data_IF_046562441992
#
_entry.id   IF_046562441992
#
_cell.length_a   1.000
_cell.length_b   1.000
_cell.length_c   1.000
_cell.angle_alpha   90.00
_cell.angle_beta   90.00
_cell.angle_gamma   90.00
#
_symmetry.space_group_name_H-M   'P 1'
#
loop_
_entity.id
_entity.type
_entity.pdbx_description
1 polymer ?
#
# COMPACT_ATOMS: atom_id res chain seq x y z
N UNK A 1 3.02 26.77 -16.91
CA UNK A 1 2.14 24.85 -16.18
C UNK A 1 1.67 25.62 -14.95
N UNK A 2 0.34 25.26 -14.79
CA UNK A 2 0.01 25.05 -13.48
C UNK A 2 0.28 24.34 -12.76
N UNK A 3 0.70 24.34 -11.07
CA UNK A 3 1.04 23.72 -10.41
C UNK A 3 -0.23 22.46 -10.10
N UNK A 4 0.49 21.01 -10.13
CA UNK A 4 -0.54 20.16 -10.32
C UNK A 4 -0.52 19.53 -8.56
N UNK A 5 -2.26 20.02 -8.50
CA UNK A 5 -2.30 19.53 -6.82
C UNK A 5 -2.44 18.01 -6.40
N UNK A 6 -1.58 17.74 -5.87
CA UNK A 6 -1.73 16.13 -5.34
C UNK A 6 -2.45 16.11 -3.93
N UNK A 7 -2.62 15.06 -3.41
CA UNK A 7 -3.92 14.45 -1.79
C UNK A 7 -2.86 13.09 -1.46
N UNK A 8 -2.82 12.94 -0.24
CA UNK A 8 -2.66 12.21 0.40
C UNK A 8 -3.91 11.16 0.61
N UNK A 9 -4.00 10.04 0.11
CA UNK A 9 -5.21 9.05 0.26
C UNK A 9 -5.23 8.27 1.35
N UNK A 10 -5.90 7.79 2.57
CA UNK A 10 -6.27 7.01 3.33
C UNK A 10 -7.00 5.91 3.06
N UNK A 11 -6.97 5.11 3.41
CA UNK A 11 -7.99 4.24 3.63
C UNK A 11 -7.69 3.09 4.87
N UNK A 12 -9.05 3.14 5.53
CA UNK A 12 -8.67 2.73 6.86
C UNK A 12 -9.96 1.05 6.95
N UNK A 13 -9.43 -0.02 7.59
CA UNK A 13 -10.86 -0.29 8.06
C UNK A 13 -11.51 0.31 9.15
N UNK A 14 -13.29 0.27 8.81
CA UNK A 14 -14.13 0.56 10.08
C UNK A 14 -13.76 -0.12 11.32
N UNK A 15 -13.23 -1.24 11.82
CA UNK A 15 -12.88 -1.85 12.73
C UNK A 15 -11.61 -1.54 12.73
N UNK A 16 -11.24 -0.73 13.94
CA UNK A 16 -10.45 0.12 14.44
C UNK A 16 -8.65 -1.18 14.41
N UNK A 17 -9.36 -2.21 15.37
CA UNK A 17 -8.81 -3.40 15.75
C UNK A 17 -8.01 -4.11 14.57
N UNK A 18 -8.91 -4.05 13.21
CA UNK A 18 -8.36 -4.76 12.22
C UNK A 18 -7.36 -4.98 11.84
N UNK A 19 -6.86 -6.73 11.94
CA UNK A 19 -5.35 -6.92 11.63
C UNK A 19 -5.49 -7.53 10.80
N UNK A 20 -4.87 -7.43 9.71
CA UNK A 20 -4.50 -7.99 8.38
C UNK A 20 -3.07 -8.87 8.30
N UNK A 21 -3.30 -10.04 8.21
CA UNK A 21 -1.94 -11.09 8.63
C UNK A 21 -0.99 -10.76 7.67
N UNK A 22 0.70 -11.02 8.18
CA UNK A 22 1.57 -11.32 6.77
C UNK A 22 1.52 -11.53 5.67
N UNK A 23 0.41 -12.75 5.53
CA UNK A 23 -0.19 -13.37 4.35
C UNK A 23 -0.99 -12.91 3.72
N UNK A 24 -2.38 -12.02 4.56
CA UNK A 24 -3.20 -11.18 4.00
C UNK A 24 -2.33 -9.95 3.11
N UNK A 25 -1.71 -9.46 4.05
CA UNK A 25 -1.14 -7.91 3.13
C UNK A 25 -0.22 -8.82 2.07
N UNK A 26 0.54 -9.92 2.07
CA UNK A 26 1.04 -10.32 0.76
C UNK A 26 0.06 -10.30 -0.30
N UNK A 27 -1.11 -11.11 0.10
CA UNK A 27 -1.83 -11.35 -1.05
C UNK A 27 -2.94 -10.32 -1.36
N UNK A 28 -2.69 -9.10 -0.26
CA UNK A 28 -3.39 -7.89 -1.18
C UNK A 28 -2.00 -7.28 -2.08
N UNK A 29 -0.60 -7.31 -2.03
CA UNK A 29 0.35 -6.88 -2.73
C UNK A 29 0.28 -7.46 -3.73
N UNK A 30 0.53 -9.17 -3.84
CA UNK A 30 -0.08 -10.12 -5.16
C UNK A 30 -1.26 -8.78 -5.87
N UNK A 31 -2.27 -9.26 -5.26
CA UNK A 31 -3.36 -8.40 -5.81
C UNK A 31 -3.00 -7.37 -6.75
N UNK A 32 -2.44 -6.00 -5.71
CA UNK A 32 -2.25 -5.16 -6.70
C UNK A 32 -1.18 -5.06 -7.71
N UNK A 33 -0.43 -5.65 -7.35
CA UNK A 33 0.81 -6.25 -8.66
C UNK A 33 0.20 -7.21 -9.65
N UNK A 34 -0.37 -8.18 -9.63
CA UNK A 34 -1.71 -8.81 -10.81
C UNK A 34 -2.46 -7.88 -11.46
N UNK A 35 -3.02 -7.08 -10.98
CA UNK A 35 -4.15 -5.81 -11.59
C UNK A 35 -3.08 -4.62 -12.55
N UNK A 36 -1.80 -4.44 -12.08
CA UNK A 36 -1.24 -3.95 -12.99
C UNK A 36 -1.17 -2.85 -11.97
N UNK A 37 -1.90 -2.17 -10.59
CA UNK A 37 -2.10 -1.06 -9.83
C UNK A 37 -1.17 -0.66 -9.52
N UNK A 38 -0.20 -1.33 -8.68
CA UNK A 38 1.20 -1.04 -7.76
C UNK A 38 2.12 -2.47 -7.92
N UNK A 39 3.62 -1.55 -7.82
CA UNK A 39 5.09 -2.46 -8.08
C UNK A 39 5.64 -2.46 -6.91
N UNK A 40 5.67 -3.57 -5.66
CA UNK A 40 6.39 -3.24 -4.82
C UNK A 40 8.18 -2.88 -5.44
N UNK A 41 8.47 -1.67 -4.68
CA UNK A 41 9.84 -1.80 -5.00
C UNK A 41 10.32 -1.51 -3.76
N UNK A 42 9.75 -1.20 -2.70
CA UNK A 42 10.96 -1.41 -1.38
C UNK A 42 10.08 -1.75 0.53
N UNK A 43 10.87 -2.38 0.87
CA UNK A 43 9.72 -2.94 2.48
C UNK A 43 10.53 -2.83 3.42
N UNK A 44 9.44 -3.28 4.58
CA UNK A 44 10.07 -3.20 5.98
C UNK A 44 9.32 -4.30 6.38
N UNK A 45 9.73 -5.62 6.67
CA UNK A 45 9.52 -6.80 7.23
C UNK A 45 9.97 -7.18 8.87
N UNK A 46 9.38 -6.59 10.13
CA UNK A 46 9.17 -7.10 10.83
C UNK A 46 8.70 -8.74 11.26
N UNK A 47 8.71 -8.68 13.00
CA UNK A 47 8.20 -9.81 13.09
C UNK A 47 6.75 -9.96 13.34
N UNK A 48 6.08 -8.82 13.65
CA UNK A 48 5.10 -8.61 14.49
C UNK A 48 4.18 -7.64 13.19
N UNK A 49 4.96 -7.53 12.06
CA UNK A 49 4.33 -6.14 11.09
C UNK A 49 4.73 -6.24 9.72
N UNK A 50 4.78 -5.75 8.57
CA UNK A 50 5.41 -5.44 7.76
C UNK A 50 4.23 -4.13 6.89
N UNK A 51 5.37 -3.71 6.12
CA UNK A 51 4.95 -1.84 5.32
C UNK A 51 5.63 -2.49 3.99
N UNK A 52 4.99 -2.21 2.88
CA UNK A 52 5.49 -2.34 1.77
C UNK A 52 5.25 -1.36 0.70
N UNK A 53 5.91 -0.86 0.18
CA UNK A 53 6.09 0.25 -0.72
C UNK A 53 6.30 0.00 -2.35
N UNK A 54 4.72 0.68 -2.84
CA UNK A 54 4.58 -0.08 -4.08
C UNK A 54 4.44 1.30 -5.25
N UNK A 55 5.50 1.59 -6.15
CA UNK A 55 5.28 2.57 -7.38
C UNK A 55 4.48 2.01 -8.28
N UNK A 56 3.62 3.57 -8.88
CA UNK A 56 2.27 3.41 -10.08
C UNK A 56 2.90 1.99 -11.29
N UNK A 57 2.06 0.94 -11.01
CA UNK A 57 1.97 0.84 -11.88
C UNK A 57 1.26 1.15 -13.29
N UNK A 58 0.83 0.20 -14.80
CA UNK A 58 0.50 0.66 -15.66
C UNK A 58 -0.85 0.78 -15.82
N UNK A 59 -2.18 -0.17 -14.80
CA UNK A 59 -2.92 0.57 -14.62
C UNK A 59 -3.24 1.29 -13.40
N UNK A 60 -2.11 2.17 -12.78
CA UNK A 60 -2.63 2.98 -11.72
C UNK A 60 -3.85 3.62 -11.12
N UNK A 61 -4.42 3.59 -12.60
CA UNK A 61 -5.83 5.06 -12.81
C UNK A 61 -6.99 4.03 -12.35
N UNK A 62 -6.93 2.53 -12.23
CA UNK A 62 -7.91 2.43 -12.08
C UNK A 62 -8.74 2.07 -10.64
N UNK A 63 -7.89 2.83 -9.58
CA UNK A 63 -8.48 2.92 -8.38
C UNK A 63 -9.28 4.12 -8.73
N UNK A 64 -8.92 5.28 -9.15
CA UNK A 64 -9.56 6.24 -9.68
C UNK A 64 -10.51 7.06 -10.07
N UNK A 65 -10.58 5.96 -11.69
CA UNK A 65 -11.40 6.54 -12.78
C UNK A 65 -11.37 5.36 -13.76
N UNK A 66 -12.73 5.24 -14.25
CA UNK A 66 -13.17 4.23 -15.03
C UNK A 66 -12.74 4.19 -16.42
N UNK A 67 -12.18 3.68 -17.06
CA UNK A 67 -11.65 3.12 -18.42
C UNK A 67 -10.32 3.99 -18.80
N UNK A 68 -9.40 3.93 -19.70
CA UNK A 68 -8.34 4.40 -19.63
C UNK A 68 -8.17 5.76 -19.87
N UNK A 69 -7.42 6.34 -19.16
CA UNK A 69 -7.17 8.07 -19.09
C UNK A 69 -6.08 8.01 -19.05
N UNK A 70 -5.92 9.03 -19.90
CA UNK A 70 -4.18 9.26 -20.39
C UNK A 70 -3.61 10.81 -19.83
N UNK A 71 -3.57 10.74 -18.36
CA UNK A 71 -2.82 11.75 -18.02
C UNK A 71 -1.29 11.56 -18.64
N UNK A 72 -0.82 12.59 -18.14
CA UNK A 72 1.00 12.45 -18.53
C UNK A 72 1.39 12.22 -17.74
N UNK A 73 0.93 12.67 -16.19
CA UNK A 73 1.66 12.22 -15.00
C UNK A 73 1.09 11.40 -14.54
N UNK A 74 1.86 10.36 -13.70
CA UNK A 74 1.47 9.06 -12.81
C UNK A 74 0.03 9.48 -12.04
N UNK A 75 -0.64 8.97 -11.71
CA UNK A 75 -1.96 9.04 -10.82
C UNK A 75 -1.90 9.37 -9.54
N UNK A 76 -0.42 8.39 -8.49
CA UNK A 76 -0.41 8.90 -7.07
C UNK A 76 1.45 8.57 -7.90
N UNK A 77 2.16 9.01 -6.62
CA UNK A 77 3.52 8.54 -6.41
C UNK A 77 4.03 7.74 -5.99
N UNK A 78 3.47 7.10 -4.37
CA UNK A 78 4.00 5.68 -4.09
C UNK A 78 2.41 5.89 -3.77
N UNK A 79 2.19 4.02 -3.08
CA UNK A 79 1.25 3.11 -2.43
C UNK A 79 2.09 2.67 -1.40
N UNK A 80 1.33 3.17 -0.14
CA UNK A 80 1.56 2.14 1.09
C UNK A 80 0.71 1.23 1.34
N UNK A 81 1.18 0.05 1.84
CA UNK A 81 0.34 -1.30 2.33
C UNK A 81 1.05 -1.80 3.87
N UNK A 82 0.35 -1.08 4.66
CA UNK A 82 0.84 -2.10 6.40
C UNK A 82 -0.14 -2.66 6.59
N UNK A 83 0.46 -4.18 7.27
CA UNK A 83 -0.30 -4.88 7.99
C UNK A 83 0.30 -5.70 9.00
N UNK A 84 -0.50 -6.10 9.82
CA UNK A 84 0.35 -6.99 11.18
C UNK A 84 -0.35 -6.50 12.54
N UNK A 85 0.16 -7.18 13.15
CA UNK A 85 -0.21 -6.71 14.77
C UNK A 85 0.46 -5.45 15.72
N UNK A 86 1.45 -4.91 15.19
CA UNK A 86 1.81 -3.40 15.59
C UNK A 86 0.86 -2.01 14.69
N UNK A 87 -0.20 -1.65 15.65
CA UNK A 87 -0.89 -0.33 15.48
C UNK A 87 0.39 0.75 15.54
N UNK A 88 -0.01 1.85 14.60
CA UNK A 88 0.41 2.83 14.26
C UNK A 88 -0.22 3.73 14.46
N UNK A 89 0.19 5.13 14.91
CA UNK A 89 -0.80 6.80 14.86
C UNK A 89 -0.92 6.73 13.59
N UNK A 90 -2.36 7.28 13.43
CA UNK A 90 -2.37 7.80 11.85
C UNK A 90 -1.95 9.50 12.29
N UNK A 91 -1.98 9.91 10.94
CA UNK A 91 -1.47 11.38 10.22
C UNK A 91 -2.32 11.80 10.60
N UNK A 92 -3.19 11.67 9.45
CA UNK A 92 -4.11 12.63 9.57
C UNK A 92 -5.68 11.25 9.49
N UNK A 93 -7.07 12.08 8.93
CA UNK A 93 -8.23 11.30 8.86
C UNK A 93 -9.40 11.37 9.72
N UNK A 94 -8.67 10.41 11.01
CA UNK A 94 -9.09 9.86 12.01
C UNK A 94 -7.44 10.00 13.34
N UNK A 95 -8.21 10.26 14.61
CA UNK A 95 -7.08 10.18 15.77
C UNK A 95 -7.06 8.49 16.33
N UNK A 96 -6.06 7.73 16.21
CA UNK A 96 -5.90 6.48 16.87
C UNK A 96 -4.85 5.73 16.41
N UNK A 97 -4.85 4.73 16.43
CA UNK A 97 -3.68 3.96 16.07
C UNK A 97 -4.21 2.64 15.58
N UNK A 98 -3.74 2.01 14.54
CA UNK A 98 -4.18 0.86 13.28
C UNK A 98 -3.49 -0.35 12.77
N UNK A 99 -3.10 -1.52 13.15
CA UNK A 99 -2.48 -2.21 12.58
C UNK A 99 -2.69 -2.90 10.74
N UNK A 100 -4.03 -1.77 10.32
CA UNK A 100 -4.34 -2.09 9.12
C UNK A 100 -3.90 -0.64 8.35
N UNK A 101 -3.62 -0.01 7.41
CA UNK A 101 -3.83 1.15 6.19
C UNK A 101 -3.10 0.81 5.02
N UNK A 102 -4.16 1.61 4.18
CA UNK A 102 -3.43 1.66 2.48
C UNK A 102 -3.26 3.16 2.67
N UNK A 103 -2.49 3.50 1.75
CA UNK A 103 -2.22 5.20 1.65
C UNK A 103 -1.55 5.30 -0.14
N UNK A 104 -2.44 6.13 -0.62
CA UNK A 104 -2.19 6.49 -1.73
C UNK A 104 -1.58 7.87 -1.75
N UNK A 105 -0.38 7.87 -1.43
CA UNK A 105 0.89 9.49 -1.71
C UNK A 105 0.77 10.18 -2.85
N UNK A 106 0.34 11.70 -2.94
CA UNK A 106 0.89 12.40 -4.16
C UNK A 106 -0.53 11.94 -5.17
N UNK A 107 -1.17 11.74 -4.41
CA UNK A 107 -2.29 11.40 -5.83
C UNK A 107 -3.23 12.40 -6.60
N UNK A 108 -3.20 12.18 -7.93
CA UNK A 108 -3.75 12.99 -8.38
C UNK A 108 -5.89 13.02 -8.26
N UNK A 109 -5.91 12.29 -7.44
CA UNK A 109 -7.33 12.29 -6.67
C UNK A 109 -7.72 11.65 -5.48
N UNK A 110 -8.76 12.68 -5.13
CA UNK A 110 -8.88 12.37 -3.44
C UNK A 110 -10.00 11.10 -3.29
N UNK A 111 -10.75 10.56 -4.08
CA UNK A 111 -11.11 9.49 -4.00
C UNK A 111 -11.52 8.38 -4.35
N UNK A 112 -11.30 7.15 -4.11
CA UNK A 112 -11.35 6.04 -5.03
C UNK A 112 -12.44 5.68 -5.58
N UNK A 113 -12.65 5.33 -6.81
CA UNK A 113 -14.35 4.66 -7.21
C UNK A 113 -14.76 3.64 -6.50
N UNK A 114 -16.25 3.68 -6.54
CA UNK A 114 -16.83 2.60 -5.98
C UNK A 114 -16.78 0.99 -6.24
N UNK A 115 -16.10 0.66 -7.42
CA UNK A 115 -15.63 -0.18 -7.61
C UNK A 115 -14.61 -0.79 -6.82
N UNK A 116 -13.59 0.34 -6.85
CA UNK A 116 -12.31 -1.17 -6.50
C UNK A 116 -12.67 -0.27 -4.67
N UNK A 117 -13.08 0.33 -3.98
CA UNK A 117 -13.49 0.40 -3.11
C UNK A 117 -14.59 -0.72 -2.60
N UNK A 118 -15.32 -1.35 -3.35
CA UNK A 118 -16.53 -2.82 -3.19
C UNK A 118 -14.95 -4.00 -3.50
N UNK A 119 -14.18 -4.05 -4.24
CA UNK A 119 -13.07 -5.04 -4.70
C UNK A 119 -12.23 -4.90 -3.29
N UNK A 120 -11.70 -4.12 -2.73
CA UNK A 120 -11.05 -3.65 -1.19
C UNK A 120 -11.91 -4.69 -0.13
N UNK A 121 -13.21 -3.72 0.03
CA UNK A 121 -13.50 -4.78 0.74
C UNK A 121 -14.43 -6.29 0.95
N UNK A 122 -14.47 -6.90 0.02
CA UNK A 122 -14.41 -8.01 -0.32
C UNK A 122 -12.96 -8.60 -0.31
N UNK A 123 -11.90 -8.54 -0.73
CA UNK A 123 -10.40 -8.51 -0.36
C UNK A 123 -10.11 -8.60 1.24
N UNK A 124 -10.66 -7.81 1.73
CA UNK A 124 -10.31 -7.57 3.43
C UNK A 124 -11.40 -8.37 4.25
N UNK A 125 -12.32 -8.64 3.72
CA UNK A 125 -13.84 -9.18 4.32
C UNK A 125 -13.94 -7.76 5.28
N UNK A 126 -13.82 -6.97 5.15
CA UNK A 126 -14.29 -5.73 6.04
C UNK A 126 -14.84 -4.61 5.63
N UNK A 127 -15.49 -3.79 5.99
CA UNK A 127 -15.57 -2.24 6.00
C UNK A 127 -14.53 -1.60 5.80
N UNK A 128 -14.48 -0.32 4.59
CA UNK A 128 -13.31 0.54 4.97
C UNK A 128 -14.01 2.03 4.65
N UNK A 129 -13.12 3.10 5.66
CA UNK A 129 -13.07 4.63 5.53
C UNK A 129 -12.06 5.02 4.88
N UNK A 130 -12.26 6.01 3.83
CA UNK A 130 -11.49 6.70 3.60
C UNK A 130 -11.34 8.22 3.43
N UNK A 131 -10.19 8.51 3.82
CA UNK A 131 -10.02 9.99 4.19
C UNK A 131 -8.74 10.57 3.28
N UNK A 132 -8.48 12.14 3.24
CA UNK A 132 -7.77 12.40 2.26
C UNK A 132 -7.10 14.30 2.87
N UNK A 133 -5.90 14.39 2.44
CA UNK A 133 -5.06 15.52 3.07
C UNK A 133 -4.57 16.04 1.38
N UNK A 134 -4.24 17.57 1.63
CA UNK A 134 -2.87 17.54 0.51
C UNK A 134 -1.70 17.08 0.28
N UNK A 135 -1.69 16.71 -0.61
CA UNK A 135 0.61 15.66 -0.31
C UNK A 135 1.09 16.99 0.66
N UNK A 136 1.85 16.57 1.18
CA UNK A 136 2.86 17.36 1.81
C UNK A 136 4.61 17.02 1.33
N UNK A 137 4.40 15.71 0.73
CA UNK A 137 6.10 15.71 0.05
C UNK A 137 5.89 13.33 0.94
N UNK A 138 6.71 12.89 -0.22
CA UNK A 138 6.98 11.77 0.65
C UNK A 138 7.49 11.60 1.86
N UNK A 139 6.84 10.58 2.62
CA UNK A 139 7.77 10.74 4.12
C UNK A 139 8.54 9.35 3.71
N UNK A 140 9.28 9.13 4.56
CA UNK A 140 10.57 8.00 4.78
C UNK A 140 10.21 6.90 4.77
N UNK A 141 10.91 5.85 3.94
CA UNK A 141 9.76 4.64 4.51
C UNK A 141 10.70 4.07 5.84
N UNK A 142 9.48 3.01 6.56
CA UNK A 142 9.81 2.75 7.88
C UNK A 142 11.67 1.36 8.03
N UNK A 143 12.04 1.77 9.14
CA UNK A 143 13.12 0.87 9.01
C UNK A 143 12.72 -0.17 10.22
N UNK A 144 12.82 -1.22 10.02
CA UNK A 144 12.67 -2.23 11.29
C UNK A 144 13.86 -2.79 12.33
N UNK A 145 13.05 -2.11 13.84
CA UNK A 145 14.07 -2.14 14.77
C UNK A 145 14.94 -3.55 14.74
N UNK A 146 16.22 -3.66 15.22
CA UNK A 146 17.03 -5.01 14.77
C UNK A 146 16.64 -6.06 16.04
N UNK A 147 15.42 -5.71 17.06
CA UNK A 147 14.53 -6.81 18.03
C UNK A 147 13.70 -7.21 17.16
N UNK A 148 12.86 -7.06 16.13
CA UNK A 148 11.90 -7.14 15.87
C UNK A 148 11.98 -8.08 13.91
N UNK A 149 13.43 -7.95 13.51
CA UNK A 149 13.91 -8.08 12.50
C UNK A 149 13.79 -9.91 12.41
N UNK A 150 13.35 -10.44 11.93
CA UNK A 150 12.77 -11.93 11.46
C UNK A 150 14.03 -12.57 11.58
N UNK A 151 14.53 -13.96 12.53
CA UNK A 151 15.34 -14.65 12.45
C UNK A 151 15.78 -15.48 11.12
N UNK A 152 15.45 -15.56 10.42
CA UNK A 152 14.89 -16.30 9.66
C UNK A 152 14.75 -15.98 7.95
N UNK A 153 15.46 -14.54 7.86
CA UNK A 153 15.51 -14.00 6.53
C UNK A 153 16.86 -14.45 5.57
N UNK A 154 16.75 -15.20 4.57
CA UNK A 154 17.74 -15.34 3.64
C UNK A 154 17.94 -14.32 3.49
N UNK A 155 19.66 -14.37 3.38
CA UNK A 155 20.03 -12.81 2.93
C UNK A 155 19.49 -12.25 1.26
N UNK A 156 18.86 -11.25 0.97
CA UNK A 156 18.41 -10.62 -0.20
C UNK A 156 19.95 -10.24 -0.62
N UNK A 157 20.06 -11.14 -1.83
CA UNK A 157 20.96 -10.49 -3.06
C UNK A 157 20.46 -9.12 -3.48
N UNK A 158 21.24 -8.26 -3.61
CA UNK A 158 21.59 -6.60 -3.47
C UNK A 158 21.53 -7.03 -5.34
N UNK A 159 20.04 -6.60 -6.17
CA UNK A 159 20.65 -6.12 -7.31
C UNK A 159 19.59 -6.97 -7.82
N UNK A 160 18.97 -6.15 -9.19
CA UNK A 160 17.95 -6.49 -10.25
C UNK A 160 17.24 -7.68 -10.61
N UNK A 161 16.21 -6.93 -10.66
CA UNK A 161 14.40 -7.33 -10.91
C UNK A 161 13.82 -7.79 -10.23
N UNK A 162 12.26 -7.91 -9.76
CA UNK A 162 11.22 -7.83 -8.65
C UNK A 162 11.44 -9.19 -8.46
N UNK A 163 11.74 -10.00 -7.83
CA UNK A 163 11.22 -10.68 -7.02
C UNK A 163 11.17 -11.17 -5.68
N UNK A 164 9.35 -11.27 -5.45
CA UNK A 164 9.44 -11.23 -4.21
C UNK A 164 9.50 -12.65 -4.06
N UNK A 165 9.78 -13.42 -2.69
CA UNK A 165 10.02 -14.34 -2.77
C UNK A 165 9.38 -15.27 -2.92
N UNK A 166 9.09 -16.05 -4.01
CA UNK A 166 9.02 -17.11 -4.36
C UNK A 166 10.29 -18.76 -4.34
N UNK A 167 10.20 -19.40 -3.93
CA UNK A 167 10.95 -20.47 -4.49
C UNK A 167 10.20 -21.64 -5.47
N UNK A 168 10.38 -21.24 -6.50
CA UNK A 168 9.51 -22.16 -7.17
C UNK A 168 11.06 -22.86 -7.94
N UNK A 169 10.77 -24.56 -7.47
CA UNK A 169 11.81 -25.58 -7.70
C UNK A 169 10.53 -25.91 -8.68
N UNK A 170 11.30 -25.50 -9.85
CA UNK A 170 11.00 -26.08 -11.75
C UNK A 170 11.31 -27.73 -11.17
N UNK A 171 10.10 -28.24 -11.63
CA UNK A 171 9.85 -29.94 -11.96
C UNK A 171 8.56 -29.86 -13.79
#
# INVERSE_FOLDING_TARGET
MGEITRYDVLILSELNDFTLTNAGTRSLIQYLSATNVGRPFDEAVATTWQEVYLKPGASAHTPFVTGATSTQDAPFLELVVRGGRNPVPMRYGIEGTFPFFMEFRGSLFKDPIGLFRSKLKDVLGCRIRVFYQEHQGLLPHETVPDDEKPTDMPKTAEGVGGRVGTRVEEF
#
